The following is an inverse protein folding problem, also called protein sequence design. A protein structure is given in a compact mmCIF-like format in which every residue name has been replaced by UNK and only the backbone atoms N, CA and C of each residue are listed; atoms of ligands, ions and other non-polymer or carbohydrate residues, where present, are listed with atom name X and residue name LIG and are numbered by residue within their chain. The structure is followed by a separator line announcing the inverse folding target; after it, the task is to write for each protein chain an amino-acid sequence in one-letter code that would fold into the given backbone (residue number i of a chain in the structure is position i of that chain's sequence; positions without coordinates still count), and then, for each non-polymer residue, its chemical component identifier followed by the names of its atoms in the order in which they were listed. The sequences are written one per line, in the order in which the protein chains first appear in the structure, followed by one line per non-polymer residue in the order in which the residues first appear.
data_IF_617272952311
#
_entry.id   IF_617272952311
#
_cell.length_a   1.000
_cell.length_b   1.000
_cell.length_c   1.000
_cell.angle_alpha   90.00
_cell.angle_beta   90.00
_cell.angle_gamma   90.00
#
_symmetry.space_group_name_H-M   'P 1'
#
loop_
_entity.id
_entity.type
_entity.pdbx_description
1 polymer ?
#
# COMPACT_ATOMS: atom_id res chain seq x y z
N UNK A 1 -2.15 13.85 10.69
CA UNK A 1 -3.00 12.50 10.34
C UNK A 1 -2.03 11.48 9.24
N UNK A 2 -1.68 10.20 10.13
CA UNK A 2 -1.01 9.67 8.86
C UNK A 2 -2.00 8.33 8.42
N UNK A 3 -1.98 8.78 6.94
CA UNK A 3 -2.96 7.81 6.10
C UNK A 3 -2.37 6.46 6.23
N UNK A 4 -3.41 5.61 6.08
CA UNK A 4 -3.16 4.54 6.63
C UNK A 4 -3.22 3.76 4.98
N UNK A 5 -2.02 3.34 5.02
CA UNK A 5 -1.12 2.74 3.84
C UNK A 5 -2.15 1.30 3.68
N UNK A 6 -2.73 1.36 2.47
CA UNK A 6 -3.72 0.45 2.18
C UNK A 6 -2.73 -1.03 1.71
N UNK A 7 -2.55 -1.90 2.69
CA UNK A 7 -2.12 -3.13 2.75
C UNK A 7 -1.63 -3.48 1.34
N UNK A 8 -0.69 -3.79 0.85
CA UNK A 8 -0.02 -4.22 -0.31
C UNK A 8 -0.69 -5.91 -0.55
N UNK A 9 -1.31 -5.90 -2.09
CA UNK A 9 -2.27 -6.95 -2.46
C UNK A 9 -0.71 -8.03 -2.95
N UNK A 10 -0.77 -9.16 -1.60
CA UNK A 10 -0.03 -10.58 -2.10
C UNK A 10 -0.74 -11.11 -3.16
N UNK A 11 -0.35 -11.26 -4.39
CA UNK A 11 -0.46 -12.13 -5.40
C UNK A 11 0.11 -13.44 -5.27
N UNK A 12 -0.52 -14.51 -5.83
CA UNK A 12 0.14 -15.44 -5.76
C UNK A 12 0.11 -16.63 -7.02
N UNK A 13 1.37 -17.49 -7.59
CA UNK A 13 1.24 -18.42 -8.76
C UNK A 13 0.13 -19.26 -8.82
N UNK A 14 -0.29 -20.34 -9.98
CA UNK A 14 -1.04 -20.79 -10.04
C UNK A 14 0.01 -22.25 -9.17
N UNK A 15 1.37 -21.76 -9.16
CA UNK A 15 1.84 -22.77 -8.36
C UNK A 15 1.53 -22.97 -6.73
N UNK A 16 1.24 -21.59 -6.03
CA UNK A 16 1.28 -21.76 -4.82
C UNK A 16 2.32 -20.57 -4.91
N UNK A 17 3.70 -20.54 -5.46
CA UNK A 17 4.22 -19.13 -4.83
C UNK A 17 4.04 -17.99 -5.16
N UNK A 18 4.56 -17.32 -4.12
CA UNK A 18 4.37 -15.66 -3.59
C UNK A 18 4.96 -14.57 -5.09
N UNK A 19 4.14 -13.80 -5.32
CA UNK A 19 4.40 -12.73 -6.15
C UNK A 19 4.20 -12.05 -6.26
N UNK A 20 5.61 -11.21 -6.31
CA UNK A 20 5.79 -9.66 -6.25
C UNK A 20 5.77 -9.41 -7.19
N UNK A 21 4.29 -8.23 -7.60
CA UNK A 21 4.55 -7.34 -9.07
C UNK A 21 4.85 -6.38 -8.92
N UNK A 22 5.75 -6.03 -8.25
CA UNK A 22 6.20 -4.28 -8.32
C UNK A 22 7.60 -4.74 -8.49
N UNK A 23 8.47 -5.74 -8.01
CA UNK A 23 9.71 -6.66 -8.04
C UNK A 23 9.90 -6.93 -9.68
N UNK A 24 8.77 -8.16 -10.28
CA UNK A 24 8.65 -8.20 -11.43
C UNK A 24 8.39 -7.38 -12.50
N UNK A 25 7.61 -5.70 -12.35
CA UNK A 25 7.53 -4.93 -13.29
C UNK A 25 9.24 -4.29 -13.16
N UNK A 26 9.48 -3.60 -12.02
CA UNK A 26 10.97 -3.36 -12.11
C UNK A 26 12.30 -4.30 -12.86
N UNK A 27 12.05 -5.64 -12.27
CA UNK A 27 12.89 -6.44 -13.50
C UNK A 27 12.41 -6.37 -15.07
N UNK A 28 11.76 -5.91 -15.56
CA UNK A 28 10.89 -6.38 -16.72
C UNK A 28 10.55 -4.86 -17.48
N UNK A 29 11.29 -4.04 -17.08
CA UNK A 29 10.87 -2.73 -17.44
C UNK A 29 10.98 -2.22 -19.25
N UNK A 30 11.91 -3.27 -19.84
CA UNK A 30 11.79 -2.80 -21.20
C UNK A 30 11.17 -3.81 -21.90
N UNK A 31 10.72 -4.98 -20.86
CA UNK A 31 10.07 -6.04 -21.53
C UNK A 31 8.71 -5.18 -22.29
N UNK A 32 8.21 -5.69 -23.66
CA UNK A 32 6.82 -5.77 -23.97
C UNK A 32 5.64 -5.96 -23.11
N UNK A 33 4.61 -5.18 -22.49
CA UNK A 33 3.56 -5.49 -21.26
C UNK A 33 2.56 -6.62 -22.07
N UNK A 34 2.53 -7.76 -21.50
CA UNK A 34 1.30 -8.86 -21.59
C UNK A 34 0.14 -8.23 -21.77
N UNK A 35 -0.74 -8.08 -23.13
CA UNK A 35 -1.70 -7.17 -23.22
C UNK A 35 -1.82 -7.00 -24.43
N UNK A 36 -3.40 -6.22 -24.90
CA UNK A 36 -3.71 -5.32 -26.17
C UNK A 36 -3.10 -4.30 -26.11
N UNK A 37 -2.46 -3.55 -25.20
CA UNK A 37 -1.57 -2.11 -25.52
C UNK A 37 -0.19 -2.69 -25.99
N UNK A 38 -0.07 -1.53 -26.98
CA UNK A 38 1.60 -1.31 -27.14
C UNK A 38 2.20 -1.19 -26.54
N UNK A 39 2.35 -1.22 -25.60
CA UNK A 39 3.20 -0.74 -23.72
C UNK A 39 4.12 -1.98 -23.70
N UNK A 40 5.25 -0.98 -22.75
CA UNK A 40 6.25 -2.02 -22.01
C UNK A 40 5.77 -1.65 -20.61
N UNK A 41 6.46 -2.84 -19.84
CA UNK A 41 6.20 -2.44 -18.65
C UNK A 41 6.57 -1.05 -17.77
N UNK A 42 7.03 -0.25 -18.31
CA UNK A 42 7.35 0.71 -17.74
C UNK A 42 5.94 2.14 -17.77
N UNK A 43 5.60 1.96 -19.12
CA UNK A 43 4.60 2.41 -19.55
C UNK A 43 4.84 3.39 -20.94
N UNK A 44 6.10 3.18 -22.28
CA UNK A 44 6.40 3.64 -22.71
C UNK A 44 5.61 2.80 -24.01
N UNK A 45 5.13 3.80 -25.38
CA UNK A 45 4.72 3.33 -26.32
C UNK A 45 5.42 2.18 -27.04
N UNK A 46 5.44 1.48 -27.73
CA UNK A 46 6.27 0.26 -28.84
C UNK A 46 5.84 0.24 -29.91
N UNK A 47 6.45 0.89 -30.77
CA UNK A 47 5.73 0.63 -32.21
C UNK A 47 6.34 -0.57 -32.72
N UNK A 48 5.71 -0.77 -34.40
CA UNK A 48 6.58 -1.92 -34.69
C UNK A 48 8.09 -2.41 -34.74
N UNK A 49 8.52 -3.80 -34.38
CA UNK A 49 9.57 -3.66 -33.91
C UNK A 49 10.26 -4.04 -33.03
N UNK A 50 8.94 -3.39 -31.63
CA UNK A 50 9.12 -2.74 -30.59
C UNK A 50 10.47 -2.24 -30.06
N UNK A 51 10.62 -0.92 -30.86
CA UNK A 51 11.08 0.18 -30.53
C UNK A 51 10.24 1.18 -30.09
N UNK A 52 10.99 1.80 -28.68
CA UNK A 52 10.19 2.79 -27.85
C UNK A 52 9.85 4.14 -29.20
N UNK A 53 8.93 4.44 -29.42
CA UNK A 53 8.06 5.53 -29.72
C UNK A 53 7.82 6.80 -29.49
N UNK A 54 7.44 6.75 -27.89
CA UNK A 54 7.15 7.84 -27.18
C UNK A 54 7.22 7.39 -25.67
N UNK A 55 7.97 8.04 -25.07
CA UNK A 55 8.21 7.77 -23.37
C UNK A 55 6.68 7.63 -22.58
N UNK A 56 7.02 7.01 -21.64
CA UNK A 56 5.60 7.36 -20.61
C UNK A 56 5.62 8.84 -20.31
N UNK A 57 6.85 9.73 -20.04
CA UNK A 57 6.55 10.85 -19.46
C UNK A 57 6.04 11.79 -20.36
N UNK A 58 6.00 11.69 -21.74
CA UNK A 58 5.60 12.71 -22.86
C UNK A 58 4.37 12.04 -22.97
N UNK A 59 3.90 10.66 -23.11
CA UNK A 59 2.64 10.04 -23.55
C UNK A 59 1.92 10.83 -22.40
N UNK A 60 1.99 11.33 -21.27
CA UNK A 60 1.38 11.64 -20.09
C UNK A 60 1.34 13.06 -20.23
N UNK A 61 2.22 13.79 -20.17
CA UNK A 61 2.40 15.24 -20.53
C UNK A 61 1.40 15.73 -21.74
N UNK A 62 1.70 15.02 -23.13
CA UNK A 62 0.93 15.18 -24.13
C UNK A 62 -1.33 14.99 -23.60
N UNK A 63 -1.23 13.81 -22.60
CA UNK A 63 -2.49 13.46 -22.18
C UNK A 63 -3.13 14.92 -21.42
N UNK A 64 -2.61 15.51 -20.47
CA UNK A 64 -2.55 16.49 -20.00
C UNK A 64 -2.74 17.84 -20.33
N UNK A 65 -1.62 17.86 -21.33
CA UNK A 65 -1.97 18.94 -22.02
C UNK A 65 -2.88 19.63 -23.02
N UNK A 66 -3.39 18.27 -23.56
CA UNK A 66 -4.24 18.24 -24.86
C UNK A 66 -6.28 17.74 -23.62
N UNK A 67 -5.77 17.65 -22.76
CA UNK A 67 -7.32 17.44 -21.89
C UNK A 67 -7.51 17.78 -20.76
N UNK A 68 -7.42 19.37 -20.17
CA UNK A 68 -7.19 20.29 -19.28
C UNK A 68 -8.69 20.19 -18.30
N UNK A 69 -9.81 19.11 -18.55
CA UNK A 69 -10.36 19.74 -17.95
C UNK A 69 -11.53 18.53 -17.72
N UNK A 70 -10.71 17.24 -17.73
CA UNK A 70 -11.61 15.95 -17.98
C UNK A 70 -11.21 15.24 -16.13
N UNK A 71 -10.22 15.83 -15.46
CA UNK A 71 -10.32 15.71 -14.01
C UNK A 71 -10.75 16.45 -13.41
N UNK A 72 -12.38 15.98 -12.70
CA UNK A 72 -13.30 16.97 -11.98
C UNK A 72 -12.13 16.54 -10.46
N UNK A 73 -12.08 18.41 -10.05
CA UNK A 73 -11.77 17.79 -8.58
C UNK A 73 -12.99 17.98 -8.00
N UNK A 74 -12.85 16.97 -7.21
CA UNK A 74 -13.99 16.92 -5.99
C UNK A 74 -13.57 17.38 -4.90
N UNK A 75 -14.31 18.05 -4.43
CA UNK A 75 -14.11 19.03 -3.38
C UNK A 75 -14.67 17.85 -2.46
N UNK A 76 -13.65 18.42 -1.07
CA UNK A 76 -13.76 17.11 0.14
C UNK A 76 -14.91 17.33 0.88
N UNK A 77 -15.70 16.51 0.50
CA UNK A 77 -17.57 16.25 1.47
C UNK A 77 -17.00 16.14 2.55
N UNK A 78 -17.13 16.86 3.91
CA UNK A 78 -16.79 16.43 5.06
C UNK A 78 -18.08 15.60 5.68
N UNK A 79 -17.65 14.65 5.31
CA UNK A 79 -18.94 13.26 6.13
C UNK A 79 -18.96 13.69 7.80
N UNK A 80 -20.32 13.86 7.89
CA UNK A 80 -20.13 14.42 9.23
C UNK A 80 -19.95 13.84 10.51
N UNK A 81 -19.39 14.86 11.33
CA UNK A 81 -18.26 14.83 12.24
C UNK A 81 -18.70 14.05 13.76
N UNK A 82 -20.34 13.84 13.81
CA UNK A 82 -21.18 13.63 15.23
C UNK A 82 -21.00 11.94 15.27
N UNK A 83 -21.16 11.27 14.16
CA UNK A 83 -21.36 9.60 14.60
C UNK A 83 -19.86 8.98 15.01
N UNK A 84 -18.75 9.68 14.44
CA UNK A 84 -17.06 8.98 14.71
C UNK A 84 -16.68 8.86 15.54
N UNK A 85 -17.11 10.26 16.64
CA UNK A 85 -16.35 10.69 18.26
C UNK A 85 -16.89 9.65 19.06
N UNK A 86 -18.20 9.55 19.04
CA UNK A 86 -18.98 8.24 19.73
C UNK A 86 -18.12 7.33 19.64
N UNK A 87 -18.08 6.65 19.15
CA UNK A 87 -17.50 5.43 18.53
C UNK A 87 -15.93 4.97 18.67
N UNK A 88 -15.13 6.11 18.56
CA UNK A 88 -13.49 6.73 18.80
C UNK A 88 -13.27 6.46 20.34
N UNK A 89 -14.33 6.92 21.42
CA UNK A 89 -14.17 7.01 22.48
C UNK A 89 -14.59 5.75 23.09
N UNK A 90 -15.13 5.22 22.58
CA UNK A 90 -15.82 3.63 23.34
C UNK A 90 -14.73 2.54 22.84
N UNK A 91 -14.07 2.76 21.89
CA UNK A 91 -13.32 1.99 21.42
C UNK A 91 -11.85 1.86 22.06
N UNK A 92 -10.95 3.32 22.77
CA UNK A 92 -9.98 3.53 23.43
C UNK A 92 -10.37 3.00 24.49
N UNK A 93 -11.65 3.41 25.08
CA UNK A 93 -11.73 2.87 26.70
C UNK A 93 -11.55 1.09 26.88
N UNK A 94 -12.15 0.25 25.95
CA UNK A 94 -11.61 -0.87 25.90
C UNK A 94 -10.57 -1.39 25.50
N UNK A 95 -9.96 -0.92 24.87
CA UNK A 95 -8.31 -0.76 24.37
C UNK A 95 -7.50 -0.49 25.43
N UNK A 96 -7.42 0.60 26.40
CA UNK A 96 -7.24 0.87 27.52
C UNK A 96 -7.11 -0.25 29.07
N UNK A 97 -8.49 -0.96 28.97
CA UNK A 97 -8.39 -1.93 29.99
C UNK A 97 -7.97 -3.10 29.89
N UNK A 98 -8.01 -3.59 28.43
CA UNK A 98 -7.33 -4.64 28.30
C UNK A 98 -5.57 -4.83 28.15
N UNK A 99 -5.36 -3.78 27.75
CA UNK A 99 -3.77 -3.24 27.71
C UNK A 99 -3.10 -2.95 29.06
N UNK A 100 -4.59 -2.97 30.33
CA UNK A 100 -3.92 -2.79 31.54
C UNK A 100 -3.67 -4.32 32.73
N UNK A 101 -5.00 -5.06 31.67
CA UNK A 101 -4.82 -6.17 32.53
C UNK A 101 -3.70 -7.26 31.77
N UNK A 102 -3.61 -6.98 30.55
CA UNK A 102 -2.15 -7.65 30.01
C UNK A 102 -1.00 -7.26 31.05
N UNK A 103 -0.54 -6.41 31.20
CA UNK A 103 0.55 -5.51 32.05
C UNK A 103 0.38 -6.09 33.57
N UNK A 104 -0.42 -5.87 34.08
CA UNK A 104 -0.44 -6.90 35.60
C UNK A 104 -0.53 -8.11 35.75
N UNK A 105 -0.66 -8.96 34.82
CA UNK A 105 -0.25 -10.40 34.27
C UNK A 105 1.13 -10.34 33.88
N UNK A 106 2.02 -9.92 33.73
CA UNK A 106 3.23 -10.06 33.18
C UNK A 106 4.78 -9.23 33.44
N UNK A 107 5.10 -9.30 34.75
CA UNK A 107 6.42 -9.26 35.43
C UNK A 107 7.10 -9.60 34.86
N UNK A 108 7.98 -9.06 33.81
CA UNK A 108 9.11 -9.87 32.74
C UNK A 108 10.41 -9.46 34.37
N UNK A 109 10.97 -10.26 33.95
CA UNK A 109 12.61 -10.00 35.00
C UNK A 109 13.27 -10.42 34.08
N UNK A 110 14.61 -9.62 34.20
CA UNK A 110 15.66 -9.78 33.35
C UNK A 110 16.79 -10.68 34.28
N UNK A 111 17.24 -11.96 33.72
CA UNK A 111 18.47 -12.43 34.57
C UNK A 111 19.88 -12.68 34.12
N UNK A 112 20.79 -13.06 35.16
CA UNK A 112 21.94 -12.81 34.77
C UNK A 112 22.52 -12.74 33.45
N UNK A 113 22.43 -13.47 32.61
CA UNK A 113 22.45 -13.91 31.30
C UNK A 113 21.82 -12.77 29.91
N UNK A 114 21.11 -11.78 30.63
CA UNK A 114 20.21 -10.32 30.30
C UNK A 114 18.82 -10.58 28.81
N UNK A 115 18.88 -11.65 29.27
CA UNK A 115 17.40 -12.53 29.03
C UNK A 115 16.03 -12.15 29.65
N UNK A 116 15.06 -11.69 28.64
CA UNK A 116 13.88 -11.52 29.89
C UNK A 116 13.07 -12.74 29.94
N UNK A 117 13.16 -13.34 31.11
CA UNK A 117 11.98 -14.06 31.57
C UNK A 117 10.91 -13.65 32.53
N UNK A 118 9.74 -14.32 31.96
CA UNK A 118 8.65 -14.29 33.02
C UNK A 118 8.82 -14.84 34.27
N UNK A 119 8.39 -13.76 35.60
CA UNK A 119 8.96 -14.05 36.93
C UNK A 119 7.93 -15.44 36.72
N UNK A 120 8.10 -16.34 37.38
CA UNK A 120 7.47 -17.79 37.95
C UNK A 120 7.93 -19.23 37.07
N UNK A 121 8.61 -18.83 36.00
CA UNK A 121 8.63 -20.48 35.49
C UNK A 121 10.52 -20.47 35.55
#
# INVERSE_FOLDING_TARGET
MAVRQTGRKVYKSMQGKTVDMDLLRQKNELTPAVGNARVNARGDELGPGGKIVRKREDVLEDYYRDTPNQVPDEAPVAAGESEVEHKADAVEEEIAEQVQEEKDDADWVEDDDGNFVKKGE
#
